data_IF_478278667081
#
_entry.id   IF_478278667081
#
_cell.length_a   1.000
_cell.length_b   1.000
_cell.length_c   1.000
_cell.angle_alpha   90.00
_cell.angle_beta   90.00
_cell.angle_gamma   90.00
#
_symmetry.space_group_name_H-M   'P 1'
#
loop_
_entity.id
_entity.type
_entity.pdbx_description
1 polymer ?
#
# COMPACT_ATOMS: atom_id res chain seq x y z
N UNK A 1 -62.59 3.45 49.75
CA UNK A 1 -62.10 4.89 49.39
C UNK A 1 -61.31 4.72 48.13
N UNK A 2 -61.23 5.64 47.61
CA UNK A 2 -60.65 5.77 45.96
C UNK A 2 -60.12 4.90 45.04
N UNK A 3 -61.12 4.44 44.01
CA UNK A 3 -60.72 4.25 42.72
C UNK A 3 -60.30 5.35 42.15
N UNK A 4 -59.60 5.30 40.85
CA UNK A 4 -59.22 5.52 39.30
C UNK A 4 -57.83 4.74 38.77
N UNK A 5 -57.78 4.48 37.79
CA UNK A 5 -58.08 4.41 36.48
C UNK A 5 -58.15 5.24 35.39
N UNK A 6 -56.46 4.81 34.50
CA UNK A 6 -56.70 5.06 33.58
C UNK A 6 -55.56 6.49 33.09
N UNK A 7 -54.50 6.46 32.05
CA UNK A 7 -54.49 6.90 30.73
C UNK A 7 -52.96 7.00 29.75
N UNK A 8 -52.94 6.47 28.74
CA UNK A 8 -51.76 6.29 27.75
C UNK A 8 -52.92 7.26 26.80
N UNK A 9 -51.86 8.63 26.80
CA UNK A 9 -51.55 9.24 25.60
C UNK A 9 -50.26 10.10 25.24
N UNK A 10 -50.78 9.73 23.56
CA UNK A 10 -49.78 10.20 22.72
C UNK A 10 -49.16 11.67 22.41
N UNK A 11 -47.45 11.91 22.01
CA UNK A 11 -47.69 13.19 21.16
C UNK A 11 -48.36 14.45 21.18
N UNK A 12 -47.57 15.45 21.72
CA UNK A 12 -47.83 16.69 20.67
C UNK A 12 -46.64 17.65 20.40
N UNK A 13 -45.92 17.34 19.47
CA UNK A 13 -45.11 18.29 18.62
C UNK A 13 -45.77 19.80 18.38
N UNK A 14 -45.11 20.70 18.85
CA UNK A 14 -45.52 22.10 18.52
C UNK A 14 -44.42 23.22 18.88
N UNK A 15 -43.51 23.68 17.72
CA UNK A 15 -42.30 24.85 17.66
C UNK A 15 -42.97 25.98 18.02
N UNK A 16 -42.13 26.59 19.19
CA UNK A 16 -42.07 28.21 18.75
C UNK A 16 -40.56 28.04 18.89
N UNK A 17 -39.51 29.12 17.40
CA UNK A 17 -38.57 28.99 17.53
C UNK A 17 -38.19 30.84 18.24
N UNK A 18 -37.06 31.01 18.28
CA UNK A 18 -36.68 32.24 18.80
C UNK A 18 -36.11 31.99 20.26
N UNK A 19 -34.84 32.04 20.76
CA UNK A 19 -33.71 33.02 19.97
C UNK A 19 -32.22 32.33 19.86
N UNK A 20 -31.58 32.73 18.40
CA UNK A 20 -30.09 31.86 18.50
C UNK A 20 -29.04 32.69 19.14
N UNK A 21 -28.60 31.99 20.00
CA UNK A 21 -27.27 32.49 20.48
C UNK A 21 -25.73 31.63 19.79
N UNK A 22 -25.80 32.46 18.32
CA UNK A 22 -24.45 32.31 18.08
C UNK A 22 -23.01 32.49 19.15
N UNK A 23 -22.76 31.43 19.76
CA UNK A 23 -21.64 31.47 20.40
C UNK A 23 -20.40 31.22 19.21
N UNK A 24 -19.34 31.76 19.45
CA UNK A 24 -18.39 31.61 18.56
C UNK A 24 -17.72 29.89 18.35
N UNK A 25 -18.12 29.33 17.62
CA UNK A 25 -17.76 27.93 17.08
C UNK A 25 -16.37 27.87 17.77
N UNK A 26 -15.69 27.60 18.66
CA UNK A 26 -13.90 26.86 18.58
C UNK A 26 -14.34 25.48 19.92
N UNK A 27 -15.71 24.65 19.50
CA UNK A 27 -15.25 23.80 20.60
C UNK A 27 -15.92 22.22 19.38
N UNK A 28 -14.99 22.18 18.25
CA UNK A 28 -15.18 20.72 18.09
C UNK A 28 -15.46 19.49 18.80
N UNK A 29 -16.56 19.44 19.56
CA UNK A 29 -16.69 18.38 20.28
C UNK A 29 -16.35 16.85 19.57
N UNK A 30 -14.83 16.68 19.73
CA UNK A 30 -14.39 15.46 18.99
C UNK A 30 -15.16 14.11 20.17
N UNK A 31 -16.36 14.01 19.63
CA UNK A 31 -17.03 12.86 20.76
C UNK A 31 -17.13 11.75 20.19
N UNK A 32 -15.62 11.39 19.57
CA UNK A 32 -15.53 10.21 19.10
C UNK A 32 -13.91 9.62 18.75
N UNK A 33 -13.20 8.95 20.15
CA UNK A 33 -12.09 8.85 20.31
C UNK A 33 -11.65 8.16 19.35
N UNK A 34 -11.11 8.96 18.20
CA UNK A 34 -10.25 8.20 17.06
C UNK A 34 -9.12 6.94 17.74
N UNK A 35 -10.21 5.36 17.02
CA UNK A 35 -9.21 4.23 17.55
C UNK A 35 -8.21 3.91 16.52
N UNK A 36 -7.13 4.27 17.11
CA UNK A 36 -5.99 4.18 16.46
C UNK A 36 -6.21 2.60 15.61
N UNK A 37 -5.84 2.53 14.05
CA UNK A 37 -5.91 1.39 13.39
C UNK A 37 -5.45 0.63 13.95
N UNK A 38 -5.55 -0.72 14.33
CA UNK A 38 -4.90 -1.99 14.82
C UNK A 38 -4.28 -2.69 13.80
N UNK A 39 -3.00 -2.88 13.91
CA UNK A 39 -2.45 -3.74 12.81
C UNK A 39 -2.21 -4.71 13.16
N UNK A 40 -2.74 -5.76 13.06
CA UNK A 40 -2.67 -7.28 13.10
C UNK A 40 -1.33 -7.97 12.81
N UNK A 41 -0.93 -7.41 11.45
CA UNK A 41 0.01 -8.08 10.78
C UNK A 41 1.70 -7.78 11.88
N UNK A 42 1.94 -6.92 12.92
CA UNK A 42 2.70 -6.48 13.56
C UNK A 42 2.60 -7.11 14.74
N UNK A 43 3.95 -7.71 15.01
CA UNK A 43 3.93 -8.07 16.89
C UNK A 43 4.20 -7.21 17.75
N UNK A 44 3.84 -6.97 18.65
CA UNK A 44 4.05 -6.12 20.16
C UNK A 44 5.61 -5.67 19.96
N UNK A 45 6.47 -6.55 20.16
CA UNK A 45 8.05 -6.35 20.25
C UNK A 45 8.34 -5.65 18.84
N UNK A 46 7.54 -5.61 17.78
CA UNK A 46 7.87 -4.48 16.40
C UNK A 46 7.20 -3.45 16.42
N UNK A 47 6.57 -2.83 17.47
CA UNK A 47 5.96 -1.22 18.06
C UNK A 47 6.94 -0.72 18.26
N UNK A 48 6.75 0.70 16.96
CA UNK A 48 7.63 1.86 17.22
C UNK A 48 7.14 3.24 17.70
N UNK A 49 5.69 2.85 17.17
CA UNK A 49 5.03 4.54 17.15
C UNK A 49 3.81 4.12 18.26
N UNK A 50 3.36 4.86 18.77
CA UNK A 50 2.64 5.25 19.89
C UNK A 50 0.74 4.70 19.58
N UNK A 51 0.75 5.46 17.91
CA UNK A 51 -0.54 4.81 17.19
C UNK A 51 -0.41 3.07 17.53
N UNK A 52 0.85 2.44 16.86
CA UNK A 52 0.95 1.23 16.96
C UNK A 52 0.30 0.38 18.30
N UNK A 53 0.43 1.03 19.49
CA UNK A 53 0.49 1.02 20.94
C UNK A 53 -1.08 1.05 20.89
N UNK A 54 -1.85 2.47 21.03
CA UNK A 54 -2.85 2.86 20.83
C UNK A 54 -4.21 1.73 20.20
N UNK A 55 -4.05 1.15 19.16
CA UNK A 55 -4.43 0.25 18.28
C UNK A 55 -4.62 -1.03 19.26
N UNK A 56 -3.95 -0.99 20.16
CA UNK A 56 -4.26 -2.67 21.12
C UNK A 56 -5.31 -2.25 21.79
N UNK A 57 -6.20 -1.45 22.19
CA UNK A 57 -7.57 -1.42 23.10
C UNK A 57 -8.37 -2.01 22.45
N UNK A 58 -8.60 -2.77 23.84
CA UNK A 58 -10.30 -3.69 23.57
C UNK A 58 -9.64 -5.29 22.99
N UNK A 59 -8.24 -5.11 22.62
CA UNK A 59 -7.49 -6.24 22.09
C UNK A 59 -6.57 -7.14 23.13
N UNK A 60 -6.79 -8.72 22.72
CA UNK A 60 -6.26 -9.70 23.67
C UNK A 60 -5.01 -9.78 23.47
N UNK A 61 -4.51 -10.03 24.51
CA UNK A 61 -2.62 -10.30 24.80
C UNK A 61 -2.94 -11.56 25.55
N UNK A 62 -1.92 -12.52 25.24
CA UNK A 62 -1.73 -13.59 25.94
C UNK A 62 -0.42 -13.77 26.45
N UNK A 63 -0.16 -14.00 27.76
CA UNK A 63 1.36 -13.95 28.34
C UNK A 63 2.10 -15.18 28.18
N UNK A 64 2.73 -15.44 27.70
CA UNK A 64 3.42 -16.36 27.25
C UNK A 64 4.45 -17.39 28.64
N UNK A 65 3.85 -18.97 28.95
CA UNK A 65 4.90 -19.50 30.02
C UNK A 65 6.51 -19.13 29.87
N UNK A 66 6.86 -19.77 30.95
CA UNK A 66 8.36 -19.45 31.41
C UNK A 66 9.01 -20.40 30.47
N UNK A 67 10.08 -20.23 29.66
CA UNK A 67 10.89 -20.92 29.58
C UNK A 67 11.93 -21.59 30.82
N UNK A 68 11.42 -22.86 30.68
CA UNK A 68 12.15 -24.06 31.41
C UNK A 68 13.96 -24.07 31.40
N UNK A 69 14.75 -23.92 30.53
CA UNK A 69 16.18 -23.79 30.20
C UNK A 69 16.85 -22.52 30.23
N UNK A 70 16.02 -21.70 30.46
CA UNK A 70 16.28 -19.64 29.92
C UNK A 70 15.90 -18.86 30.83
N UNK A 71 16.12 -18.75 32.25
CA UNK A 71 16.46 -17.66 33.04
C UNK A 71 17.04 -16.52 32.78
N UNK A 72 16.35 -15.64 32.28
CA UNK A 72 16.50 -14.19 32.05
C UNK A 72 16.39 -13.38 32.58
N UNK A 73 17.36 -12.19 33.61
CA UNK A 73 17.69 -11.25 34.64
C UNK A 73 15.81 -10.69 35.40
N UNK A 74 16.13 -10.82 36.71
CA UNK A 74 14.90 -10.23 37.93
C UNK A 74 14.43 -9.31 36.84
N UNK A 75 14.18 -8.31 36.00
CA UNK A 75 13.96 -7.37 35.70
C UNK A 75 12.95 -6.93 34.55
N UNK A 76 12.75 -8.27 33.97
CA UNK A 76 11.08 -8.79 33.67
C UNK A 76 10.20 -8.27 34.20
N UNK A 77 9.89 -9.10 35.54
CA UNK A 77 8.81 -8.72 36.17
C UNK A 77 8.79 -7.90 36.96
N UNK A 78 10.10 -6.88 36.83
CA UNK A 78 9.97 -5.67 37.59
C UNK A 78 9.41 -4.45 36.31
N UNK A 79 9.12 -4.97 35.36
CA UNK A 79 8.34 -4.42 33.85
C UNK A 79 6.51 -4.80 34.11
N UNK A 80 5.91 -5.44 35.32
CA UNK A 80 5.04 -5.66 35.55
C UNK A 80 4.65 -4.95 36.85
N UNK A 81 3.21 -4.76 36.84
CA UNK A 81 2.70 -4.05 38.10
C UNK A 81 1.20 -4.99 38.47
N UNK A 82 0.73 -4.10 39.51
CA UNK A 82 -0.41 -5.17 39.94
C UNK A 82 -0.98 -3.76 40.70
N UNK A 83 -2.35 -3.85 40.28
CA UNK A 83 -3.36 -2.83 40.86
C UNK A 83 -4.94 -3.44 40.97
N UNK A 84 -4.20 -3.54 42.80
CA UNK A 84 -5.49 -4.53 43.40
C UNK A 84 -6.85 -3.88 43.50
N UNK A 85 -8.19 -4.81 43.15
CA UNK A 85 -9.35 -3.95 43.55
C UNK A 85 -9.70 -3.98 44.98
N UNK A 86 -9.46 -5.06 45.38
CA UNK A 86 -9.76 -5.12 46.96
C UNK A 86 -8.40 -5.39 47.84
N UNK A 87 -8.84 -4.91 48.91
CA UNK A 87 -7.22 -5.82 50.33
C UNK A 87 -7.28 -6.86 49.82
N UNK A 88 -5.58 -7.39 49.98
CA UNK A 88 -5.05 -8.47 49.94
C UNK A 88 -3.98 -8.65 50.41
N UNK A 89 -3.81 -10.08 51.09
CA UNK A 89 -2.23 -9.69 51.66
C UNK A 89 -1.36 -10.86 51.16
N UNK A 90 0.07 -11.01 50.84
CA UNK A 90 0.92 -11.63 50.76
C UNK A 90 1.88 -11.66 51.69
N UNK A 91 2.32 -13.05 51.84
CA UNK A 91 3.04 -13.28 53.37
C UNK A 91 2.89 -12.38 54.09
N UNK A 92 3.72 -11.64 54.35
CA UNK A 92 3.48 -10.56 55.60
C UNK A 92 2.81 -8.94 55.35
N UNK A 93 3.17 -8.77 53.73
CA UNK A 93 2.40 -7.81 53.44
C UNK A 93 0.96 -7.32 53.31
N UNK A 94 0.44 -6.30 53.11
CA UNK A 94 -1.12 -6.01 53.35
C UNK A 94 -0.91 -4.79 51.84
N UNK A 95 -1.56 -4.71 50.87
CA UNK A 95 -2.12 -3.90 50.47
C UNK A 95 -3.69 -3.33 49.81
N UNK A 96 -3.67 -2.06 49.72
CA UNK A 96 -4.50 -1.18 49.94
C UNK A 96 -5.43 -1.30 48.69
N UNK A 97 -6.67 -1.26 48.21
CA UNK A 97 -7.57 -1.13 47.25
C UNK A 97 -6.65 -0.16 45.99
N UNK A 98 -6.26 -0.10 44.98
CA UNK A 98 -6.12 0.87 43.74
C UNK A 98 -4.05 1.45 44.45
N UNK A 99 -3.22 0.39 45.54
CA UNK A 99 -1.79 0.67 45.52
C UNK A 99 -1.44 0.06 44.35
N UNK A 100 -0.63 0.89 43.95
CA UNK A 100 0.51 0.30 42.85
C UNK A 100 1.01 -1.02 43.55
N UNK A 101 1.07 -1.85 42.70
CA UNK A 101 2.50 -2.85 43.74
C UNK A 101 3.08 -3.08 42.31
N UNK A 102 4.31 -2.98 42.13
CA UNK A 102 5.49 -3.57 41.33
C UNK A 102 6.03 -5.02 41.22
N UNK A 103 5.84 -6.00 40.54
CA UNK A 103 6.11 -7.53 40.81
C UNK A 103 7.59 -7.62 40.85
N UNK A 104 8.59 -7.98 41.70
CA UNK A 104 9.93 -8.71 41.54
C UNK A 104 9.88 -10.13 41.05
N UNK A 105 10.87 -10.41 40.56
CA UNK A 105 10.79 -12.00 40.14
C UNK A 105 10.80 -12.93 41.29
N UNK A 106 11.24 -12.44 42.57
CA UNK A 106 10.90 -13.22 43.21
C UNK A 106 9.46 -13.65 44.14
N UNK A 107 8.73 -12.34 43.22
CA UNK A 107 7.07 -13.00 44.41
C UNK A 107 6.48 -13.89 43.28
N UNK A 108 6.81 -14.99 43.79
CA UNK A 108 6.22 -16.19 43.14
C UNK A 108 5.02 -16.27 43.88
N UNK A 109 4.56 -16.22 45.03
CA UNK A 109 3.29 -16.11 45.54
C UNK A 109 2.14 -14.96 44.98
N UNK A 110 2.45 -13.69 44.68
CA UNK A 110 2.38 -13.29 43.76
C UNK A 110 1.67 -13.34 42.17
N UNK A 111 2.79 -13.80 41.16
CA UNK A 111 2.96 -14.28 40.59
C UNK A 111 1.74 -15.48 40.21
N UNK A 112 1.57 -16.43 40.61
CA UNK A 112 0.52 -17.46 40.93
C UNK A 112 -0.42 -17.13 41.47
N UNK A 113 -0.94 -15.98 42.52
CA UNK A 113 -2.17 -15.55 42.75
C UNK A 113 -2.46 -14.44 41.53
N UNK A 114 -1.83 -13.95 40.49
CA UNK A 114 -2.51 -13.12 39.32
C UNK A 114 -2.47 -13.97 38.34
N UNK A 115 -2.43 -15.69 38.11
CA UNK A 115 -2.15 -16.44 37.34
C UNK A 115 -1.56 -15.54 35.63
N UNK A 116 -0.68 -15.54 36.14
CA UNK A 116 0.04 -14.00 34.97
C UNK A 116 0.19 -15.19 33.92
N UNK A 117 0.99 -16.46 33.67
CA UNK A 117 1.32 -17.32 32.66
C UNK A 117 0.00 -17.71 32.23
N UNK A 118 0.35 -18.53 30.89
CA UNK A 118 -0.73 -18.85 29.93
C UNK A 118 -2.11 -18.48 30.11
N UNK A 119 -2.46 -16.98 29.96
CA UNK A 119 -3.68 -16.60 30.66
C UNK A 119 -3.51 -15.37 29.98
N UNK A 120 -5.24 -14.88 29.24
CA UNK A 120 -5.47 -13.88 28.59
C UNK A 120 -5.80 -12.58 29.26
N UNK A 121 -5.55 -11.14 28.95
CA UNK A 121 -5.51 -10.40 29.08
C UNK A 121 -5.85 -8.99 28.04
N UNK A 122 -6.96 -8.58 28.18
CA UNK A 122 -7.79 -7.35 27.54
C UNK A 122 -6.96 -6.44 28.11
N UNK A 123 -6.76 -5.61 26.75
CA UNK A 123 -6.15 -4.00 26.73
C UNK A 123 -6.87 -3.32 27.34
N UNK A 124 -7.51 -2.55 28.17
CA UNK A 124 -8.37 -1.38 28.27
C UNK A 124 -8.11 0.06 28.33
N UNK A 125 -6.57 0.31 28.60
CA UNK A 125 -5.90 1.37 28.09
C UNK A 125 -4.49 1.37 28.01
N UNK A 126 -3.79 2.08 27.28
CA UNK A 126 -2.33 2.81 26.81
C UNK A 126 -1.62 4.07 27.68
N UNK A 127 -0.92 4.28 28.39
CA UNK A 127 -0.47 5.37 28.63
C UNK A 127 1.23 5.48 28.03
N UNK A 128 1.61 6.85 27.87
CA UNK A 128 3.07 7.51 27.31
C UNK A 128 3.54 7.97 28.20
N UNK A 129 4.85 7.74 28.41
CA UNK A 129 5.72 9.10 29.20
C UNK A 129 6.20 9.63 28.17
N UNK A 130 6.49 10.83 28.62
CA UNK A 130 7.54 12.18 28.05
C UNK A 130 8.44 11.92 28.14
N UNK A 131 9.87 12.00 27.93
CA UNK A 131 11.05 12.63 28.60
C UNK A 131 11.99 11.53 28.89
N UNK A 132 13.16 12.47 28.62
CA UNK A 132 14.40 11.33 28.80
C UNK A 132 15.14 12.14 30.39
N UNK A 133 14.93 11.02 31.08
CA UNK A 133 15.34 11.23 32.46
C UNK A 133 15.02 12.71 33.04
N UNK A 134 13.98 12.19 33.96
CA UNK A 134 13.60 13.30 35.05
C UNK A 134 12.24 14.31 35.47
N UNK A 135 11.72 14.33 34.06
CA UNK A 135 10.01 14.30 34.37
C UNK A 135 9.60 13.52 33.34
N UNK A 136 8.62 12.79 33.88
CA UNK A 136 7.50 11.92 33.06
C UNK A 136 6.32 12.85 33.22
N UNK A 137 5.54 13.05 32.03
CA UNK A 137 4.31 13.18 32.02
C UNK A 137 3.51 12.73 31.35
N UNK A 138 2.32 12.11 32.15
CA UNK A 138 1.47 10.94 31.71
C UNK A 138 0.64 11.33 30.66
N UNK A 139 0.41 11.07 29.49
CA UNK A 139 -0.13 10.85 28.17
C UNK A 139 -1.25 9.81 28.28
N UNK A 140 -2.24 10.42 28.29
CA UNK A 140 -3.54 9.29 28.05
C UNK A 140 -3.78 9.62 26.40
N UNK A 141 -4.71 8.39 25.97
CA UNK A 141 -4.60 8.52 24.42
C UNK A 141 -5.81 9.03 23.76
N UNK A 142 -6.55 10.32 24.78
CA UNK A 142 -7.02 11.68 24.10
C UNK A 142 -6.17 12.64 24.12
N UNK A 143 -5.20 12.82 25.19
CA UNK A 143 -4.31 13.56 25.21
C UNK A 143 -3.03 13.72 24.01
N UNK A 144 -2.56 12.60 23.67
CA UNK A 144 -2.12 11.82 22.35
C UNK A 144 -2.95 12.92 20.93
N UNK A 145 -3.87 12.50 21.10
CA UNK A 145 -4.80 13.06 19.96
C UNK A 145 -4.74 14.40 19.47
N UNK A 146 -4.81 14.92 20.66
CA UNK A 146 -4.78 16.90 20.76
C UNK A 146 -3.18 17.41 20.09
N UNK A 147 -2.69 16.79 20.23
CA UNK A 147 -1.30 16.67 20.09
C UNK A 147 -0.48 15.89 19.24
N UNK A 148 -0.94 15.38 17.69
CA UNK A 148 -1.04 14.47 17.13
C UNK A 148 0.20 15.38 16.09
N UNK A 149 0.71 16.40 15.51
CA UNK A 149 1.39 16.85 14.66
C UNK A 149 2.82 17.09 15.23
N UNK A 150 2.67 17.22 16.66
CA UNK A 150 3.87 17.57 17.35
C UNK A 150 4.48 15.96 17.11
N UNK A 151 4.18 14.98 17.26
CA UNK A 151 4.26 13.41 17.89
C UNK A 151 4.54 12.64 16.38
N UNK A 152 4.00 13.03 14.91
CA UNK A 152 3.80 12.39 14.04
C UNK A 152 5.19 12.08 13.57
N UNK A 153 6.45 12.84 13.59
CA UNK A 153 7.60 12.52 13.63
C UNK A 153 8.56 11.85 14.66
N UNK A 154 8.84 10.35 14.72
CA UNK A 154 9.93 9.87 14.90
C UNK A 154 10.26 10.01 16.50
N UNK A 155 9.28 9.61 17.33
CA UNK A 155 9.48 9.71 18.71
C UNK A 155 9.74 8.15 19.04
N UNK A 156 11.41 7.53 18.92
CA UNK A 156 12.06 6.92 19.40
C UNK A 156 11.12 6.30 21.04
N UNK A 157 10.40 5.80 20.88
CA UNK A 157 9.80 5.57 22.12
C UNK A 157 10.98 4.89 23.48
N UNK A 158 11.84 5.62 23.45
CA UNK A 158 12.92 5.44 24.52
C UNK A 158 12.37 5.45 25.85
N UNK A 159 11.33 5.56 26.11
CA UNK A 159 10.11 6.00 27.09
C UNK A 159 8.93 4.94 27.19
N UNK A 160 9.30 4.14 28.56
CA UNK A 160 8.08 3.28 28.56
C UNK A 160 7.04 3.59 28.47
N UNK A 161 6.30 2.32 27.61
CA UNK A 161 4.68 2.49 27.43
C UNK A 161 4.01 1.87 28.68
N UNK A 162 2.97 2.18 29.14
CA UNK A 162 2.50 1.53 30.41
C UNK A 162 0.79 0.68 29.58
N UNK A 163 0.95 -0.70 29.20
CA UNK A 163 -0.48 -0.92 28.46
C UNK A 163 -1.50 -1.50 29.69
N UNK A 164 -2.49 -1.06 30.13
CA UNK A 164 -3.44 -1.37 31.26
C UNK A 164 -4.25 -2.33 30.75
N UNK A 165 -4.25 -3.47 31.80
CA UNK A 165 -4.97 -4.43 31.23
C UNK A 165 -6.01 -5.01 32.33
N UNK A 166 -6.74 -5.70 31.98
CA UNK A 166 -7.51 -6.76 32.90
C UNK A 166 -7.74 -8.58 32.89
N UNK A 167 -7.10 -9.28 33.65
CA UNK A 167 -7.00 -10.74 33.71
C UNK A 167 -8.58 -11.00 32.87
N UNK A 168 -8.81 -11.75 32.17
CA UNK A 168 -9.91 -11.92 31.06
C UNK A 168 -11.14 -12.68 32.00
N UNK A 169 -10.32 -13.77 32.67
CA UNK A 169 -11.72 -14.34 33.71
C UNK A 169 -11.80 -13.67 35.41
N UNK A 170 -10.64 -13.74 35.70
CA UNK A 170 -10.85 -12.99 37.23
C UNK A 170 -10.97 -11.22 37.12
N UNK A 171 -10.81 -10.47 36.71
CA UNK A 171 -10.88 -9.12 36.16
C UNK A 171 -9.67 -8.52 37.02
N UNK A 172 -8.56 -9.08 37.65
CA UNK A 172 -7.66 -8.49 38.01
C UNK A 172 -6.75 -7.52 37.28
N UNK A 173 -6.47 -6.01 37.90
CA UNK A 173 -5.63 -5.36 36.79
C UNK A 173 -4.23 -5.23 36.61
N UNK A 174 -3.92 -5.42 35.69
CA UNK A 174 -2.47 -5.78 35.25
C UNK A 174 -1.94 -5.04 34.06
N UNK A 175 -0.81 -4.22 34.90
CA UNK A 175 -0.37 -3.82 33.75
C UNK A 175 1.39 -3.57 33.55
N UNK A 176 1.37 -3.39 32.07
CA UNK A 176 2.45 -3.89 31.81
C UNK A 176 3.50 -2.70 31.01
N UNK A 177 4.58 -2.51 31.69
CA UNK A 177 5.65 -1.65 31.45
C UNK A 177 6.63 -1.96 30.00
N UNK A 178 6.71 -1.26 28.81
CA UNK A 178 7.00 -1.71 27.95
C UNK A 178 8.27 -0.85 27.87
N UNK A 179 9.42 -0.82 28.16
CA UNK A 179 10.35 0.06 28.21
C UNK A 179 11.62 -0.38 27.21
N UNK A 180 11.36 -2.14 27.45
CA UNK A 180 12.93 -1.88 26.02
C UNK A 180 12.07 -3.74 25.65
N UNK A 181 12.83 -4.13 24.66
CA UNK A 181 12.24 -5.35 23.71
C UNK A 181 12.55 -6.31 24.72
N UNK A 182 12.83 -6.80 25.90
CA UNK A 182 12.80 -7.70 26.55
C UNK A 182 11.55 -7.57 27.73
N UNK A 183 11.06 -6.77 27.94
CA UNK A 183 9.19 -6.51 28.56
C UNK A 183 8.18 -7.23 27.31
N UNK A 184 8.37 -6.85 25.96
CA UNK A 184 7.76 -7.06 25.35
C UNK A 184 7.51 -8.76 25.10
N UNK A 185 8.35 -9.36 24.83
CA UNK A 185 8.69 -10.66 24.60
C UNK A 185 8.11 -11.97 25.36
N UNK A 186 7.33 -11.48 26.57
CA UNK A 186 6.24 -12.27 27.30
C UNK A 186 4.79 -12.36 26.55
N UNK A 187 4.73 -11.12 26.07
CA UNK A 187 3.37 -11.29 25.27
C UNK A 187 3.05 -11.12 23.92
N UNK A 188 2.09 -11.96 23.51
CA UNK A 188 1.57 -12.17 22.12
C UNK A 188 0.17 -11.42 21.82
N UNK A 189 0.30 -10.68 21.11
CA UNK A 189 -0.90 -10.49 20.75
C UNK A 189 -1.78 -11.50 19.89
N UNK A 190 -3.11 -11.46 20.32
CA UNK A 190 -4.15 -12.92 19.71
C UNK A 190 -3.97 -12.40 18.56
N UNK A 191 -4.94 -11.25 17.98
CA UNK A 191 -4.97 -10.93 17.02
C UNK A 191 -4.18 -11.06 16.28
N UNK A 192 -2.80 -10.81 16.13
CA UNK A 192 -1.37 -11.08 15.45
C UNK A 192 -1.30 -13.06 14.81
N UNK A 193 -1.47 -13.43 16.53
CA UNK A 193 -1.74 -15.01 16.07
C UNK A 193 -2.85 -15.72 15.11
N UNK A 194 -3.98 -15.16 15.22
CA UNK A 194 -4.78 -15.15 14.77
C UNK A 194 -4.44 -14.72 13.14
N UNK A 195 -4.22 -14.35 12.87
CA UNK A 195 -4.00 -13.31 11.57
C UNK A 195 -2.52 -14.57 11.06
N UNK A 196 -1.40 -14.52 11.71
CA UNK A 196 -1.02 -16.13 11.30
C UNK A 196 -1.32 -17.17 10.88
N UNK A 197 -2.75 -17.46 11.65
CA UNK A 197 -3.10 -18.92 11.41
C UNK A 197 -3.88 -18.54 10.39
N UNK A 198 -5.28 -17.70 9.84
CA UNK A 198 -6.01 -17.44 9.00
C UNK A 198 -5.22 -17.27 7.75
N UNK A 199 -4.17 -16.86 7.79
CA UNK A 199 -2.89 -16.38 6.72
C UNK A 199 -2.33 -17.56 6.07
N UNK A 200 -1.95 -18.06 7.12
CA UNK A 200 -0.83 -18.79 6.35
C UNK A 200 -1.51 -20.97 6.44
N UNK A 201 -2.56 -21.17 7.51
CA UNK A 201 -2.45 -22.53 8.27
C UNK A 201 -3.36 -22.94 6.16
N UNK A 202 -2.98 -24.59 6.34
CA UNK A 202 -3.48 -24.95 5.12
C UNK A 202 -2.85 -24.39 3.74
N UNK A 203 -2.12 -23.26 3.44
CA UNK A 203 -1.69 -22.82 2.68
C UNK A 203 -0.46 -23.44 2.21
N UNK A 204 -0.12 -24.02 0.88
CA UNK A 204 1.21 -24.40 -0.01
C UNK A 204 1.87 -23.30 -0.05
N UNK A 205 3.35 -23.23 -0.14
CA UNK A 205 4.63 -22.63 -0.06
C UNK A 205 5.81 -23.10 -0.45
N UNK A 206 7.02 -22.43 -1.00
CA UNK A 206 7.78 -22.94 -1.57
C UNK A 206 8.76 -22.03 -0.37
N UNK A 207 9.77 -23.04 -0.35
CA UNK A 207 10.74 -22.49 0.99
C UNK A 207 11.69 -22.20 -0.44
N UNK A 208 12.39 -21.18 -0.29
CA UNK A 208 13.67 -20.31 -0.81
C UNK A 208 15.01 -20.51 -0.09
N UNK A 209 15.93 -21.32 -0.83
CA UNK A 209 16.87 -21.90 0.14
C UNK A 209 17.78 -20.54 0.68
N UNK A 210 17.93 -20.34 1.55
CA UNK A 210 18.98 -18.95 1.80
C UNK A 210 20.20 -19.59 2.06
N UNK A 211 20.99 -18.72 0.87
CA UNK A 211 22.58 -19.13 1.10
C UNK A 211 23.11 -18.05 1.88
N UNK A 212 23.86 -19.20 2.94
CA UNK A 212 24.38 -18.64 4.22
C UNK A 212 25.92 -17.87 3.27
N UNK A 213 25.64 -16.69 2.91
CA UNK A 213 26.82 -15.56 2.41
C UNK A 213 25.86 -14.30 2.69
N UNK A 214 26.04 -13.06 3.59
CA UNK A 214 26.26 -12.31 3.25
C UNK A 214 26.63 -11.28 2.27
N UNK A 215 27.03 -10.86 1.25
CA UNK A 215 27.53 -9.70 0.13
C UNK A 215 27.93 -10.82 -0.98
N UNK A 216 26.89 -9.26 -1.77
CA UNK A 216 26.85 -9.83 -3.16
C UNK A 216 26.10 -11.10 -3.66
N UNK A 217 25.20 -10.62 -4.67
CA UNK A 217 24.63 -11.01 -5.81
C UNK A 217 22.85 -10.67 -5.66
N UNK A 218 22.77 -9.58 -6.49
CA UNK A 218 20.97 -9.29 -7.23
C UNK A 218 21.51 -9.52 -8.69
N UNK A 219 22.36 -11.22 -8.76
CA UNK A 219 21.60 -11.65 -10.19
C UNK A 219 20.76 -12.89 -9.86
N UNK A 220 20.02 -12.42 -10.83
CA UNK A 220 18.67 -13.18 -11.21
C UNK A 220 17.23 -13.66 -10.94
N UNK A 221 16.77 -12.73 -11.00
CA UNK A 221 14.92 -12.95 -10.28
C UNK A 221 14.29 -13.02 -11.52
N UNK A 222 15.06 -13.54 -13.04
CA UNK A 222 14.43 -13.46 -14.37
C UNK A 222 14.63 -14.77 -14.66
N UNK A 223 15.27 -15.82 -14.02
CA UNK A 223 15.70 -17.13 -14.49
C UNK A 223 14.91 -18.10 -14.19
N UNK A 224 13.90 -18.01 -13.14
CA UNK A 224 12.79 -19.36 -13.19
C UNK A 224 11.91 -19.19 -14.63
N UNK A 225 12.28 -18.87 -15.49
CA UNK A 225 12.12 -19.06 -16.69
C UNK A 225 11.90 -20.68 -16.82
N UNK A 226 10.61 -21.32 -16.92
CA UNK A 226 10.70 -22.90 -17.59
C UNK A 226 11.07 -24.09 -16.88
N UNK A 227 11.30 -24.03 -15.07
CA UNK A 227 11.63 -25.16 -14.53
C UNK A 227 10.30 -25.73 -13.98
N UNK A 228 9.50 -27.10 -14.29
CA UNK A 228 8.92 -27.34 -13.49
C UNK A 228 8.85 -27.16 -12.12
N UNK A 229 8.15 -26.58 -11.32
CA UNK A 229 8.54 -26.86 -9.46
C UNK A 229 8.01 -28.23 -9.26
N UNK A 230 8.70 -28.66 -9.41
CA UNK A 230 8.88 -30.45 -8.74
C UNK A 230 8.03 -30.59 -7.09
N UNK A 231 7.14 -31.30 -7.24
CA UNK A 231 6.31 -31.12 -6.11
C UNK A 231 7.36 -31.19 -4.69
N UNK A 232 8.39 -31.87 -4.72
CA UNK A 232 9.59 -32.35 -3.50
C UNK A 232 10.20 -30.55 -2.79
N UNK A 233 9.82 -29.24 -3.59
CA UNK A 233 9.84 -27.93 -3.21
C UNK A 233 8.54 -27.86 -2.59
N UNK A 234 7.82 -27.62 -2.86
CA UNK A 234 6.37 -27.51 -2.24
C UNK A 234 5.91 -27.90 -0.86
N UNK A 235 5.84 -27.32 0.03
CA UNK A 235 4.92 -27.85 1.58
C UNK A 235 3.86 -26.94 1.70
N UNK A 236 2.96 -27.43 2.71
CA UNK A 236 1.76 -27.62 3.21
C UNK A 236 2.24 -27.18 4.55
N UNK A 237 1.56 -25.76 5.45
CA UNK A 237 1.91 -25.35 6.75
C UNK A 237 0.16 -26.60 6.99
N UNK A 238 0.99 -27.40 8.00
CA UNK A 238 -0.15 -28.20 9.08
C UNK A 238 -0.47 -27.80 10.09
N UNK A 239 0.37 -26.77 10.65
CA UNK A 239 0.46 -26.19 11.96
C UNK A 239 0.94 -24.95 12.13
N UNK A 240 0.42 -24.10 13.08
CA UNK A 240 1.15 -23.04 13.32
C UNK A 240 0.74 -23.11 15.12
N UNK A 241 1.97 -22.73 15.58
CA UNK A 241 1.82 -23.14 17.16
C UNK A 241 2.83 -22.04 18.05
N UNK A 242 2.79 -22.06 18.74
CA UNK A 242 3.70 -21.00 19.62
C UNK A 242 4.78 -22.14 20.42
N UNK A 243 5.96 -22.04 20.41
CA UNK A 243 6.91 -23.29 20.68
C UNK A 243 7.92 -22.74 21.73
N UNK A 244 8.57 -23.32 22.93
CA UNK A 244 9.04 -22.61 23.49
C UNK A 244 10.52 -23.04 22.75
N UNK A 245 11.44 -22.13 22.61
CA UNK A 245 13.24 -22.09 21.81
C UNK A 245 14.01 -23.09 22.67
N UNK A 246 14.39 -23.84 21.75
CA UNK A 246 15.52 -25.16 21.97
C UNK A 246 17.05 -24.86 22.20
N UNK A 247 16.74 -23.66 21.89
CA UNK A 247 18.32 -23.02 22.25
C UNK A 247 18.73 -22.21 23.80
N UNK A 248 19.89 -22.16 23.96
CA UNK A 248 20.32 -21.45 24.81
C UNK A 248 20.03 -19.80 24.74
N UNK A 249 20.06 -19.37 23.97
CA UNK A 249 20.08 -18.19 23.09
C UNK A 249 18.75 -17.60 22.34
N UNK A 250 17.94 -18.02 22.84
CA UNK A 250 16.60 -17.48 22.50
C UNK A 250 15.58 -17.93 23.77
N UNK A 251 15.19 -17.09 24.36
CA UNK A 251 14.72 -16.60 25.31
C UNK A 251 13.03 -17.18 25.52
N UNK A 252 12.97 -16.54 24.28
CA UNK A 252 11.40 -15.99 24.32
C UNK A 252 10.25 -17.14 23.18
N UNK A 253 9.54 -17.47 23.45
CA UNK A 253 8.44 -18.25 22.66
C UNK A 253 8.20 -17.88 21.88
N UNK A 254 7.98 -18.38 20.07
CA UNK A 254 7.65 -17.39 19.50
C UNK A 254 6.99 -18.46 18.18
N UNK A 255 6.05 -17.79 17.51
CA UNK A 255 5.15 -18.51 16.42
C UNK A 255 5.99 -19.48 15.80
N UNK A 256 5.96 -20.76 15.85
CA UNK A 256 6.29 -22.06 14.19
C UNK A 256 5.19 -22.43 13.27
N UNK A 257 5.87 -22.68 12.42
CA UNK A 257 5.11 -23.59 11.65
C UNK A 257 5.59 -24.64 11.32
N UNK A 258 4.92 -25.66 11.60
CA UNK A 258 5.15 -27.14 11.01
C UNK A 258 4.61 -27.40 9.67
N UNK A 259 5.46 -27.86 8.76
CA UNK A 259 5.66 -27.67 7.24
C UNK A 259 4.97 -29.36 6.88
N UNK A 260 4.58 -30.28 5.78
CA UNK A 260 4.77 -31.01 5.11
C UNK A 260 4.93 -30.71 4.32
N UNK A 261 5.86 -31.55 3.08
CA UNK A 261 6.26 -31.71 2.34
C UNK A 261 5.14 -32.76 1.28
N UNK A 262 5.29 -31.81 -0.26
CA UNK A 262 3.76 -32.97 -0.23
C UNK A 262 4.15 -33.85 -1.24
N UNK A 263 5.45 -34.13 -1.19
CA UNK A 263 5.79 -35.24 -2.45
C UNK A 263 5.51 -36.63 -1.82
N UNK A 264 5.24 -36.49 -0.44
CA UNK A 264 4.71 -37.92 0.75
C UNK A 264 6.17 -38.18 1.30
N UNK A 265 7.50 -37.61 0.90
CA UNK A 265 8.53 -37.97 1.96
C UNK A 265 8.01 -37.76 3.01
N UNK A 266 7.87 -38.46 3.89
CA UNK A 266 7.58 -37.64 5.58
C UNK A 266 9.03 -37.53 6.27
N UNK A 267 8.83 -35.94 5.98
CA UNK A 267 9.52 -34.68 7.54
C UNK A 267 9.01 -33.90 7.52
N UNK A 268 8.27 -33.94 8.34
CA UNK A 268 7.61 -32.44 9.18
C UNK A 268 8.88 -31.55 9.38
N UNK A 269 9.04 -30.50 8.88
CA UNK A 269 9.94 -29.81 9.64
C UNK A 269 9.66 -28.30 9.73
N UNK A 270 9.67 -27.65 11.01
CA UNK A 270 9.48 -26.88 11.90
C UNK A 270 10.50 -25.76 11.66
N UNK A 271 10.06 -24.83 11.30
CA UNK A 271 10.55 -23.11 11.10
C UNK A 271 10.01 -22.87 11.79
N UNK A 272 11.17 -21.17 12.48
CA UNK A 272 11.08 -20.46 13.57
C UNK A 272 11.30 -19.29 13.16
N UNK A 273 10.18 -18.45 13.35
CA UNK A 273 10.47 -16.71 13.14
C UNK A 273 10.17 -16.27 11.74
N UNK A 274 9.10 -15.84 11.56
CA UNK A 274 9.02 -14.45 10.63
C UNK A 274 9.05 -13.27 10.61
N UNK A 275 10.31 -12.65 11.15
CA UNK A 275 10.70 -11.71 10.90
C UNK A 275 11.26 -10.85 9.24
N UNK A 276 10.64 -9.83 9.11
CA UNK A 276 10.80 -9.03 7.67
C UNK A 276 11.89 -9.69 6.92
N UNK A 277 13.05 -10.32 7.31
CA UNK A 277 14.38 -10.74 6.66
C UNK A 277 14.63 -11.93 6.57
N UNK A 278 13.89 -12.65 7.03
CA UNK A 278 13.68 -14.64 6.66
C UNK A 278 12.45 -14.81 6.04
N UNK A 279 11.88 -14.15 5.68
CA UNK A 279 10.88 -14.67 4.59
C UNK A 279 10.72 -13.25 3.72
N UNK A 280 11.20 -12.41 2.67
CA UNK A 280 10.70 -11.59 1.88
C UNK A 280 9.29 -11.90 1.22
N UNK A 281 8.54 -11.17 1.18
CA UNK A 281 7.16 -10.98 1.33
C UNK A 281 6.86 -11.52 -0.50
N UNK A 282 8.08 -11.96 -1.13
CA UNK A 282 8.02 -12.27 -2.58
C UNK A 282 8.39 -13.72 -2.54
N UNK A 283 8.60 -14.37 -1.29
CA UNK A 283 8.81 -15.69 -1.33
C UNK A 283 7.94 -16.50 -1.03
N UNK A 284 6.52 -16.19 -0.72
CA UNK A 284 5.00 -16.87 -0.28
C UNK A 284 4.33 -16.58 -1.60
N UNK A 285 4.39 -17.43 -2.39
CA UNK A 285 3.45 -18.03 -3.23
C UNK A 285 2.48 -18.93 -3.17
N UNK A 286 1.19 -18.20 -2.24
CA UNK A 286 0.34 -18.74 -2.28
C UNK A 286 -0.47 -19.19 -3.31
N UNK A 287 -0.34 -20.58 -4.15
CA UNK A 287 -0.43 -21.13 -5.26
C UNK A 287 -1.93 -20.14 -6.53
N UNK A 288 -2.36 -20.08 -5.39
CA UNK A 288 -3.78 -19.64 -6.32
C UNK A 288 -3.36 -18.34 -6.28
N UNK A 289 -2.91 -17.20 -5.66
CA UNK A 289 -2.78 -15.81 -5.10
C UNK A 289 -1.64 -15.67 -6.28
N UNK A 290 -0.65 -16.70 -6.69
CA UNK A 290 0.21 -16.62 -7.76
C UNK A 290 0.24 -16.59 -9.56
N UNK A 291 -1.31 -17.26 -9.42
CA UNK A 291 -1.69 -16.89 -10.51
C UNK A 291 -2.32 -15.79 -11.16
N UNK A 292 -3.40 -15.53 -9.68
CA UNK A 292 -3.91 -13.75 -10.62
C UNK A 292 -2.82 -12.47 -10.54
N UNK A 293 -1.69 -12.51 -9.09
CA UNK A 293 -1.12 -11.45 -8.89
C UNK A 293 -0.20 -11.74 -10.37
N UNK A 294 0.23 -13.18 -10.76
CA UNK A 294 0.76 -12.54 -12.28
C UNK A 294 0.11 -12.51 -13.28
N UNK A 295 -1.40 -13.06 -13.88
CA UNK A 295 -2.19 -12.07 -14.56
C UNK A 295 -2.14 -11.11 -14.25
N UNK A 296 -2.43 -10.33 -13.10
CA UNK A 296 -2.33 -8.86 -12.93
C UNK A 296 -1.36 -8.05 -13.75
N UNK A 297 -0.15 -8.63 -13.06
CA UNK A 297 1.30 -7.87 -13.58
C UNK A 297 1.20 -8.20 -14.88
N UNK A 298 1.21 -9.19 -15.76
CA UNK A 298 0.61 -9.25 -17.03
C UNK A 298 0.03 -8.14 -17.66
N UNK A 299 -1.03 -7.97 -16.92
CA UNK A 299 -1.81 -6.93 -17.66
C UNK A 299 -1.58 -5.97 -17.70
N UNK A 300 -0.97 -5.07 -16.69
CA UNK A 300 -0.76 -4.08 -16.16
C UNK A 300 0.54 -4.10 -17.01
N UNK A 301 1.66 -4.98 -17.17
CA UNK A 301 2.80 -4.68 -18.21
C UNK A 301 2.38 -4.66 -19.63
N UNK A 302 1.61 -5.13 -20.29
CA UNK A 302 1.23 -5.06 -21.42
C UNK A 302 0.07 -4.10 -21.63
N UNK A 303 -0.12 -3.17 -20.91
CA UNK A 303 -0.93 -2.03 -20.45
C UNK A 303 -0.20 -0.60 -20.48
N UNK A 304 0.51 -0.96 -20.00
CA UNK A 304 2.01 0.09 -20.15
C UNK A 304 2.54 0.34 -21.22
N UNK A 305 2.87 -1.09 -21.69
CA UNK A 305 3.56 -1.28 -23.40
C UNK A 305 2.78 -0.65 -24.24
N UNK A 306 1.10 -1.15 -24.32
CA UNK A 306 0.56 -0.33 -25.34
C UNK A 306 0.51 1.00 -25.04
N UNK A 307 0.05 1.68 -23.94
CA UNK A 307 0.18 3.31 -24.06
C UNK A 307 1.61 3.85 -24.17
N UNK A 308 2.83 3.39 -24.17
CA UNK A 308 4.00 3.68 -24.48
C UNK A 308 3.96 3.81 -25.78
N UNK A 309 3.49 2.77 -26.49
CA UNK A 309 3.64 2.48 -28.35
C UNK A 309 2.26 3.16 -28.87
N UNK A 310 1.08 4.10 -27.96
CA UNK A 310 0.12 4.71 -28.38
C UNK A 310 1.32 6.14 -28.07
N UNK A 311 1.70 6.73 -27.50
CA UNK A 311 2.22 8.03 -27.28
C UNK A 311 3.48 7.87 -28.31
N UNK A 312 3.98 7.22 -28.60
CA UNK A 312 5.28 6.93 -29.31
C UNK A 312 4.27 7.27 -30.83
N UNK A 313 3.00 6.46 -31.10
CA UNK A 313 2.93 6.54 -32.45
C UNK A 313 1.77 8.30 -32.66
N UNK A 314 1.51 8.87 -31.57
CA UNK A 314 1.03 10.28 -31.55
C UNK A 314 2.20 11.10 -31.67
N UNK A 315 3.58 10.99 -31.22
CA UNK A 315 4.66 12.12 -31.13
C UNK A 315 5.21 11.99 -32.29
N UNK A 316 5.19 10.77 -33.00
CA UNK A 316 5.64 10.50 -34.43
C UNK A 316 4.77 11.11 -35.37
N UNK A 317 2.97 11.17 -35.40
CA UNK A 317 2.31 12.06 -36.11
C UNK A 317 2.07 13.21 -36.21
N UNK A 318 2.43 13.60 -34.91
CA UNK A 318 2.67 15.38 -34.65
C UNK A 318 3.92 15.60 -35.27
N UNK A 319 5.15 15.37 -35.06
CA UNK A 319 6.31 15.02 -35.92
C UNK A 319 6.11 15.18 -37.72
N UNK A 320 5.61 14.55 -37.70
CA UNK A 320 5.24 14.41 -39.45
C UNK A 320 4.16 15.78 -39.70
N UNK A 321 3.31 15.88 -39.23
CA UNK A 321 2.12 17.22 -39.53
C UNK A 321 3.49 18.11 -39.03
N UNK A 322 4.45 18.73 -38.39
CA UNK A 322 5.05 19.75 -38.33
C UNK A 322 6.10 19.71 -39.30
N UNK A 323 6.69 18.75 -40.01
CA UNK A 323 7.29 18.53 -41.29
C UNK A 323 6.42 19.01 -42.82
N UNK A 324 5.42 18.16 -42.53
CA UNK A 324 4.83 18.90 -43.68
C UNK A 324 4.20 20.18 -43.94
N UNK A 325 3.92 20.60 -42.64
CA UNK A 325 4.01 22.27 -42.36
C UNK A 325 4.72 23.11 -42.86
N UNK A 326 6.00 22.89 -42.15
CA UNK A 326 7.45 23.23 -42.71
C UNK A 326 7.59 23.37 -44.26
N UNK A 327 7.22 22.05 -44.67
CA UNK A 327 7.56 21.81 -46.24
C UNK A 327 6.29 22.73 -46.81
N UNK A 328 5.29 23.24 -46.68
CA UNK A 328 4.00 23.52 -46.72
C UNK A 328 4.77 25.32 -47.05
N UNK A 329 4.60 25.89 -45.90
CA UNK A 329 5.60 27.17 -45.53
C UNK A 329 6.84 27.53 -46.70
N UNK A 330 7.65 26.51 -46.50
CA UNK A 330 8.87 26.70 -47.70
C UNK A 330 8.34 26.90 -49.03
N UNK A 331 7.39 26.18 -49.57
CA UNK A 331 6.96 26.24 -50.91
C UNK A 331 6.27 27.42 -51.17
N UNK A 332 4.92 27.69 -49.74
CA UNK A 332 4.09 28.86 -50.09
C UNK A 332 4.83 30.00 -50.52
N UNK A 333 6.51 30.31 -49.43
CA UNK A 333 6.90 31.14 -49.50
C UNK A 333 7.74 31.45 -50.70
N UNK A 334 8.05 30.50 -51.35
CA UNK A 334 8.80 30.19 -52.75
C UNK A 334 7.45 30.80 -53.65
N UNK A 335 6.25 30.21 -53.94
CA UNK A 335 5.43 30.89 -54.96
C UNK A 335 5.21 31.28 -54.84
N UNK A 336 3.98 32.54 -53.88
CA UNK A 336 3.76 33.63 -53.41
C UNK A 336 4.50 34.63 -54.31
N UNK A 337 6.56 34.41 -53.54
CA UNK A 337 7.39 35.55 -54.12
C UNK A 337 7.22 35.04 -55.63
N UNK A 338 7.18 34.08 -56.25
CA UNK A 338 6.79 34.15 -57.79
C UNK A 338 5.86 34.40 -58.54
N UNK A 339 4.67 34.30 -57.78
CA UNK A 339 3.38 33.93 -59.22
C UNK A 339 2.22 34.85 -57.86
N UNK A 340 2.63 35.90 -57.00
CA UNK A 340 1.53 36.25 -56.02
C UNK A 340 0.76 35.62 -55.60
N UNK A 341 0.32 36.00 -54.43
CA UNK A 341 -0.56 35.95 -53.64
C UNK A 341 -1.78 34.49 -53.85
N UNK A 342 -2.59 35.24 -55.22
CA UNK A 342 -3.23 34.15 -55.91
C UNK A 342 -3.02 32.98 -56.39
N UNK A 343 -2.17 33.18 -57.15
CA UNK A 343 -1.18 31.75 -57.91
C UNK A 343 -0.53 30.92 -56.86
N UNK A 344 0.27 31.90 -56.36
CA UNK A 344 0.90 30.90 -55.45
C UNK A 344 0.21 29.75 -54.48
N UNK A 345 -0.73 30.09 -53.70
CA UNK A 345 -1.62 29.77 -53.03
C UNK A 345 -1.93 28.44 -53.93
N UNK A 346 -2.14 28.35 -54.92
CA UNK A 346 -2.99 27.83 -55.61
C UNK A 346 -1.61 26.41 -56.15
N UNK A 347 -0.58 26.85 -56.51
CA UNK A 347 0.55 25.90 -56.90
C UNK A 347 1.22 24.99 -55.37
N UNK A 348 1.02 25.88 -54.42
CA UNK A 348 1.34 25.20 -52.87
C UNK A 348 0.30 24.11 -52.30
N UNK A 349 -0.45 24.41 -52.87
CA UNK A 349 -1.87 23.15 -52.86
C UNK A 349 -1.53 22.07 -53.86
N UNK A 350 -0.39 22.11 -54.52
CA UNK A 350 -0.59 21.00 -55.63
C UNK A 350 -1.79 21.20 -56.59
N UNK A 351 -2.65 22.97 -56.91
CA UNK A 351 -4.01 23.13 -57.48
C UNK A 351 -3.54 23.42 -58.55
N UNK A 352 -4.22 23.41 -59.97
CA UNK A 352 -4.20 23.90 -61.16
C UNK A 352 -5.46 24.60 -61.15
N UNK A 353 -5.93 25.78 -62.21
CA UNK A 353 -6.49 26.60 -62.62
C UNK A 353 -6.53 26.72 -63.70
N UNK A 354 -7.63 26.79 -64.81
CA UNK A 354 -8.02 27.47 -65.86
C UNK A 354 -7.16 29.19 -65.87
N UNK A 355 -6.69 29.53 -67.02
CA UNK A 355 -5.90 30.88 -66.70
C UNK A 355 -4.36 30.67 -66.35
N UNK A 356 -3.38 29.48 -65.72
CA UNK A 356 -2.82 29.57 -65.70
C UNK A 356 -1.94 28.91 -66.35
N UNK A 357 -0.69 29.40 -65.99
CA UNK A 357 0.63 29.14 -67.33
C UNK A 357 1.32 27.88 -67.34
N UNK A 358 1.60 27.09 -68.46
CA UNK A 358 2.11 25.94 -68.15
C UNK A 358 3.01 25.70 -67.09
N UNK A 359 3.97 26.90 -67.08
CA UNK A 359 5.44 27.04 -65.65
C UNK A 359 4.65 26.66 -64.09
N UNK A 360 3.55 27.38 -63.94
CA UNK A 360 2.93 27.44 -62.88
C UNK A 360 1.90 25.94 -62.59
N UNK A 361 1.60 25.46 -64.37
CA UNK A 361 1.25 23.85 -63.89
C UNK A 361 2.21 22.76 -63.50
N UNK A 362 3.23 23.01 -64.20
CA UNK A 362 4.73 21.99 -64.08
C UNK A 362 5.05 22.35 -62.61
N UNK A 363 5.13 23.61 -62.10
CA UNK A 363 5.29 24.02 -60.93
C UNK A 363 4.82 23.06 -59.65
N UNK A 364 3.64 23.29 -60.15
CA UNK A 364 2.31 22.60 -59.28
C UNK A 364 2.24 21.10 -59.34
N UNK A 365 1.98 20.39 -60.43
CA UNK A 365 1.55 19.00 -60.52
C UNK A 365 3.44 18.51 -61.24
N UNK A 366 4.05 19.04 -61.08
CA UNK A 366 5.44 18.44 -61.43
C UNK A 366 4.98 17.94 -63.46
N UNK A 367 6.39 17.68 -63.98
CA UNK A 367 6.40 17.11 -65.41
C UNK A 367 5.22 16.20 -65.94
N UNK A 368 5.00 16.57 -66.72
CA UNK A 368 3.85 15.51 -67.42
C UNK A 368 4.56 14.34 -68.02
N UNK A 369 3.85 13.26 -68.00
CA UNK A 369 4.58 12.39 -68.82
C UNK A 369 4.68 12.19 -69.97
N UNK A 370 3.89 12.65 -70.86
CA UNK A 370 3.54 13.00 -72.23
C UNK A 370 2.82 14.21 -72.46
N UNK A 371 3.32 15.24 -74.15
CA UNK A 371 3.15 15.91 -74.48
C UNK A 371 2.42 15.86 -75.56
N UNK A 372 1.05 15.83 -75.82
CA UNK A 372 0.52 15.95 -77.60
C UNK A 372 0.87 17.44 -78.19
N UNK A 373 1.19 17.89 -79.16
CA UNK A 373 1.09 18.86 -79.68
C UNK A 373 0.71 19.12 -80.89
N UNK A 374 0.19 20.61 -80.75
CA UNK A 374 -0.08 20.70 -82.49
C UNK A 374 -0.34 22.38 -82.13
N UNK A 375 0.22 22.29 -83.72
CA UNK A 375 0.42 24.26 -84.37
C UNK A 375 0.20 24.36 -85.65
N UNK A 376 -0.90 25.62 -85.75
CA UNK A 376 -1.67 25.77 -86.82
C UNK A 376 -1.42 27.08 -87.38
N UNK A 377 -1.83 28.18 -88.19
CA UNK A 377 -2.15 29.25 -88.40
C UNK A 377 -2.67 30.04 -87.69
N UNK A 378 -3.18 29.73 -86.77
CA UNK A 378 -4.08 29.87 -85.66
C UNK A 378 -3.58 30.36 -84.02
N UNK A 379 -2.82 29.41 -84.02
CA UNK A 379 -1.67 29.16 -82.40
C UNK A 379 -1.56 27.55 -82.51
N UNK A 380 -1.16 27.32 -81.08
CA UNK A 380 -0.46 26.17 -80.85
C UNK A 380 -1.32 26.13 -79.81
N UNK A 381 -1.90 24.60 -79.81
CA UNK A 381 -2.67 23.61 -78.71
C UNK A 381 -2.03 22.70 -78.22
N UNK A 382 -1.59 22.09 -76.98
CA UNK A 382 -1.21 21.12 -76.25
C UNK A 382 -2.00 20.45 -75.40
N UNK A 383 -1.46 19.07 -75.50
CA UNK A 383 -2.64 18.55 -74.07
C UNK A 383 -0.96 17.47 -73.23
N UNK A 384 -1.32 17.69 -71.90
CA UNK A 384 -0.18 17.19 -71.29
C UNK A 384 -1.10 16.05 -70.36
N UNK A 385 -0.02 14.97 -70.71
CA UNK A 385 -1.18 13.66 -69.83
C UNK A 385 0.22 13.22 -68.37
N UNK A 386 -0.68 13.39 -67.65
CA UNK A 386 -0.37 12.55 -66.33
C UNK A 386 -0.84 11.17 -65.80
N UNK A 387 0.13 11.04 -64.83
CA UNK A 387 -0.35 9.43 -64.52
C UNK A 387 -1.83 9.60 -63.48
N UNK A 388 -2.53 8.45 -64.03
CA UNK A 388 -3.83 8.17 -62.89
C UNK A 388 -5.05 8.68 -63.87
N UNK A 389 -4.53 9.06 -65.28
CA UNK A 389 -6.04 9.96 -66.20
C UNK A 389 -5.89 11.27 -65.87
N UNK A 390 -5.04 11.81 -65.71
CA UNK A 390 -5.41 13.25 -65.05
C UNK A 390 -4.40 14.29 -66.39
N UNK A 391 -5.35 14.91 -66.98
CA UNK A 391 -4.84 15.86 -68.49
C UNK A 391 -5.07 17.18 -68.12
N UNK A 392 -4.18 17.85 -68.87
CA UNK A 392 -4.34 19.02 -69.22
C UNK A 392 -3.85 20.16 -70.12
N UNK A 393 -4.95 21.03 -70.93
CA UNK A 393 -5.42 21.31 -72.31
C UNK A 393 -4.85 22.66 -72.40
N UNK A 394 -3.80 23.14 -72.69
CA UNK A 394 -3.20 24.65 -73.00
C UNK A 394 -3.55 25.26 -74.51
N UNK A 395 -3.79 26.11 -74.81
CA UNK A 395 -3.95 27.09 -75.82
C UNK A 395 -2.79 28.08 -75.51
N UNK A 396 -1.91 28.38 -76.49
CA UNK A 396 -0.92 29.15 -76.54
C UNK A 396 0.10 28.93 -75.34
N UNK A 397 -0.14 29.57 -74.22
CA UNK A 397 0.27 29.75 -72.73
C UNK A 397 -0.69 29.35 -71.74
N UNK A 398 -1.64 29.34 -71.96
CA UNK A 398 -2.76 29.48 -71.26
C UNK A 398 -3.49 28.36 -70.65
N UNK A 399 -3.88 27.26 -69.53
CA UNK A 399 -4.54 26.40 -69.22
C UNK A 399 -5.85 26.58 -69.54
N UNK A 400 -6.98 25.94 -70.79
CA UNK A 400 -7.72 26.10 -71.38
C UNK A 400 -9.08 25.15 -70.38
N UNK A 401 -8.28 23.74 -70.30
CA UNK A 401 -9.17 22.82 -69.96
C UNK A 401 -8.52 22.06 -68.61
N UNK A 402 -9.31 20.98 -67.94
CA UNK A 402 -8.82 20.32 -67.05
C UNK A 402 -9.78 18.83 -67.08
N UNK A 403 -9.11 18.02 -67.50
CA UNK A 403 -9.70 16.47 -67.20
C UNK A 403 -9.10 15.19 -66.09
N UNK A 404 -10.04 15.01 -65.35
CA UNK A 404 -9.76 13.99 -64.21
C UNK A 404 -10.69 12.83 -64.03
#
# INVERSE_FOLDING_TARGET
MKKITILLILFSVNCFSQIAIEKPNNETEIDQPLVAEFNEKIDLHEYKTAEQFLGLVGKELFFLPENSKYDFYSDQYESISYLPKTKFKLGKARYRPNQLVNLKKWDKELIDFLKLKENYFVVDSVNFYNGAFSFREKINGREFNERQEKYQSSISLSGNVEIYTHHKTSNEIIIFNISNKSSSEKLISVPYFNYLTDKYLDKKIILKKRGYKHYTENYEIENYNRKHLDSSQIFQITKITIKEPNTEYHSHYTPVFSLKKLDNTIEELEFYRIKDNLIFWNDFVAGADLREKRETIRKDSLEKEKIADAKLRQEQRELRQIDNEKKRIVRLNKFVKKYGKEYGEIVTNYKVRIGMTKEMCEDSWGKPESINRTTNAYGTSEQWVYDGGSYLYFDNVKLTSIQN
#
